data_IF_327480646476
#
_entry.id   IF_327480646476
#
_cell.length_a   1.000
_cell.length_b   1.000
_cell.length_c   1.000
_cell.angle_alpha   90.00
_cell.angle_beta   90.00
_cell.angle_gamma   90.00
#
_symmetry.space_group_name_H-M   'P 1'
#
loop_
_entity.id
_entity.type
_entity.pdbx_description
1 polymer ?
#
# COMPACT_ATOMS: atom_id res chain seq x y z
N UNK A 1 20.31 -10.28 -33.72
CA UNK A 1 19.00 -9.66 -32.51
C UNK A 1 18.79 -10.67 -31.36
N UNK A 2 19.13 -10.01 -30.45
CA UNK A 2 18.58 -11.21 -29.04
C UNK A 2 17.38 -11.69 -29.09
N UNK A 3 17.16 -12.78 -29.03
CA UNK A 3 16.01 -13.35 -28.95
C UNK A 3 14.88 -13.31 -27.72
N UNK A 4 15.93 -13.22 -27.02
CA UNK A 4 15.91 -13.14 -25.19
C UNK A 4 15.23 -11.55 -24.62
N UNK A 5 15.62 -10.59 -25.89
CA UNK A 5 15.64 -9.41 -25.58
C UNK A 5 14.20 -8.48 -25.85
N UNK A 6 13.30 -9.60 -27.00
CA UNK A 6 11.80 -9.85 -27.73
C UNK A 6 11.50 -10.48 -26.74
N UNK A 7 11.73 -11.38 -25.94
CA UNK A 7 10.63 -12.40 -25.08
C UNK A 7 10.03 -11.09 -23.87
N UNK A 8 11.20 -10.20 -23.45
CA UNK A 8 11.20 -9.28 -22.16
C UNK A 8 9.88 -8.38 -22.65
N UNK A 9 9.58 -8.05 -23.80
CA UNK A 9 8.61 -7.46 -24.27
C UNK A 9 7.48 -7.84 -25.09
N UNK A 10 7.41 -9.07 -24.62
CA UNK A 10 6.17 -9.61 -25.09
C UNK A 10 4.89 -9.02 -24.42
N UNK A 11 3.83 -8.81 -24.97
CA UNK A 11 2.48 -8.68 -24.73
C UNK A 11 1.67 -9.04 -23.48
N UNK A 12 2.37 -10.48 -23.41
CA UNK A 12 1.88 -11.14 -22.24
C UNK A 12 2.55 -10.99 -20.98
N UNK A 13 3.84 -10.29 -21.61
CA UNK A 13 4.99 -10.34 -20.25
C UNK A 13 4.14 -9.11 -19.50
N UNK A 14 4.07 -7.82 -20.74
CA UNK A 14 3.38 -6.58 -20.31
C UNK A 14 1.90 -6.61 -19.38
N UNK A 15 1.20 -7.64 -19.93
CA UNK A 15 0.05 -8.28 -19.11
C UNK A 15 0.34 -8.94 -17.71
N UNK A 16 0.87 -10.03 -17.82
CA UNK A 16 0.94 -10.02 -16.26
C UNK A 16 1.85 -9.15 -15.22
N UNK A 17 2.81 -8.06 -15.44
CA UNK A 17 2.93 -7.39 -14.50
C UNK A 17 2.18 -5.62 -14.34
N UNK A 18 1.59 -5.53 -15.25
CA UNK A 18 0.17 -4.85 -15.18
C UNK A 18 -1.27 -5.60 -14.56
N UNK A 19 -1.12 -6.93 -14.48
CA UNK A 19 -1.51 -7.53 -13.58
C UNK A 19 -1.57 -7.65 -12.16
N UNK A 20 -0.01 -7.77 -12.15
CA UNK A 20 0.49 -7.96 -10.49
C UNK A 20 0.33 -6.80 -10.16
N UNK A 21 0.54 -5.44 -10.74
CA UNK A 21 0.75 -4.01 -10.63
C UNK A 21 -0.49 -3.69 -9.44
N UNK A 22 -1.75 -3.91 -10.37
CA UNK A 22 -3.17 -4.00 -9.99
C UNK A 22 -3.50 -4.44 -8.60
N UNK A 23 -3.20 -5.81 -8.45
CA UNK A 23 -3.33 -6.98 -7.38
C UNK A 23 -2.64 -5.88 -6.12
N UNK A 24 -1.18 -5.47 -6.50
CA UNK A 24 -0.73 -5.15 -5.51
C UNK A 24 -1.39 -4.18 -4.93
N UNK A 25 -1.50 -3.02 -5.99
CA UNK A 25 -2.14 -1.80 -5.57
C UNK A 25 -3.73 -2.08 -4.40
N UNK A 26 -4.26 -3.05 -5.50
CA UNK A 26 -5.59 -3.63 -4.96
C UNK A 26 -5.22 -3.96 -3.30
N UNK A 27 -4.81 -5.03 -2.84
CA UNK A 27 -3.97 -5.54 -1.85
C UNK A 27 -3.76 -4.54 -0.73
N UNK A 28 -2.94 -3.54 -0.93
CA UNK A 28 -2.31 -2.05 -0.02
C UNK A 28 -3.51 -1.47 0.06
N UNK A 29 -4.34 -0.93 -0.78
CA UNK A 29 -5.48 -0.22 -0.57
C UNK A 29 -6.31 -0.56 0.22
N UNK A 30 -6.67 -1.86 0.55
CA UNK A 30 -7.65 -3.01 1.35
C UNK A 30 -6.93 -3.05 2.35
N UNK A 31 -5.75 -2.84 2.50
CA UNK A 31 -4.57 -2.87 3.78
C UNK A 31 -4.89 -1.25 4.08
N UNK A 32 -4.92 -0.35 3.79
CA UNK A 32 -5.16 0.96 3.77
C UNK A 32 -6.38 1.09 4.89
N UNK A 33 -6.96 0.89 3.86
CA UNK A 33 -8.64 0.71 4.59
C UNK A 33 -8.88 0.24 5.81
N UNK A 34 -8.52 -0.93 5.95
CA UNK A 34 -8.69 -1.52 7.19
C UNK A 34 -8.07 -1.09 8.52
N UNK A 35 -6.71 -0.89 8.18
CA UNK A 35 -5.87 0.06 8.68
C UNK A 35 -6.52 1.34 9.24
N UNK A 36 -7.17 2.26 8.69
CA UNK A 36 -7.47 3.60 8.66
C UNK A 36 -9.43 3.29 9.61
N UNK A 37 -9.97 1.92 9.43
CA UNK A 37 -11.25 1.22 10.15
C UNK A 37 -10.52 0.81 11.39
N UNK A 38 -9.56 0.36 11.48
CA UNK A 38 -8.90 -0.11 12.92
C UNK A 38 -8.73 1.13 13.92
N UNK A 39 -8.06 2.01 13.14
CA UNK A 39 -7.88 3.23 14.13
C UNK A 39 -8.77 4.32 14.64
N UNK A 40 -9.68 4.52 13.29
CA UNK A 40 -11.33 4.87 13.92
C UNK A 40 -11.82 4.41 15.28
N UNK A 41 -12.14 3.18 14.96
CA UNK A 41 -12.44 2.06 16.19
C UNK A 41 -11.72 2.13 17.43
N UNK A 42 -10.29 2.14 17.36
CA UNK A 42 -9.65 2.50 18.65
C UNK A 42 -9.52 3.89 19.28
N UNK A 43 -9.82 5.00 18.20
CA UNK A 43 -10.03 6.31 18.98
C UNK A 43 -11.33 6.48 19.49
N UNK A 44 -12.74 6.54 18.89
CA UNK A 44 -13.71 6.02 19.43
C UNK A 44 -14.29 5.03 20.61
N UNK A 45 -13.51 4.37 20.94
CA UNK A 45 -13.33 3.34 22.27
C UNK A 45 -13.28 4.10 23.24
N UNK A 46 -11.31 4.58 22.76
CA UNK A 46 -10.89 5.62 23.89
C UNK A 46 -11.57 7.08 24.44
N UNK A 47 -12.13 7.38 23.00
CA UNK A 47 -13.11 8.76 23.72
C UNK A 47 -14.51 8.25 24.29
N UNK A 48 -14.79 7.16 24.44
CA UNK A 48 -16.18 6.47 24.96
C UNK A 48 -15.45 6.17 26.45
N UNK A 49 -14.34 5.84 26.61
CA UNK A 49 -13.99 5.57 28.32
C UNK A 49 -13.62 6.62 28.98
N UNK A 50 -12.96 7.58 28.32
CA UNK A 50 -12.11 8.74 28.63
C UNK A 50 -13.19 10.30 28.43
N UNK A 51 -13.96 10.54 27.59
CA UNK A 51 -14.99 11.56 27.76
C UNK A 51 -16.16 11.06 27.52
N UNK A 52 -16.88 9.40 27.98
CA UNK A 52 -18.42 9.75 28.44
C UNK A 52 -19.22 9.77 26.99
N UNK A 53 -18.64 9.80 25.46
CA UNK A 53 -19.25 9.82 24.43
C UNK A 53 -18.32 9.86 23.07
N UNK A 54 -19.14 9.17 21.94
CA UNK A 54 -18.94 9.24 20.59
C UNK A 54 -17.74 10.43 20.14
N UNK A 55 -16.91 9.98 19.33
CA UNK A 55 -16.46 11.38 19.02
C UNK A 55 -16.12 11.14 17.32
N UNK A 56 -17.06 11.62 16.82
CA UNK A 56 -16.79 11.14 14.85
C UNK A 56 -15.20 11.84 14.65
N UNK A 57 -13.78 11.31 15.23
CA UNK A 57 -12.31 12.21 15.27
C UNK A 57 -11.99 12.50 13.74
N UNK A 58 -12.61 11.38 12.60
CA UNK A 58 -11.98 11.33 11.75
C UNK A 58 -13.00 12.85 10.70
N UNK A 59 -14.12 12.96 10.95
CA UNK A 59 -14.77 14.02 10.58
C UNK A 59 -14.35 15.24 11.57
N UNK A 60 -14.46 15.25 12.69
CA UNK A 60 -13.93 16.56 13.53
C UNK A 60 -12.89 17.00 13.72
N UNK A 61 -11.98 16.17 13.94
CA UNK A 61 -10.70 15.90 13.86
C UNK A 61 -9.66 16.32 12.50
N UNK A 62 -10.10 15.12 11.63
CA UNK A 62 -9.03 15.16 10.31
C UNK A 62 -9.83 16.06 8.81
N UNK A 63 -11.11 16.10 9.52
CA UNK A 63 -11.78 16.89 7.94
C UNK A 63 -12.21 16.07 7.28
N UNK A 64 -11.63 14.84 6.98
CA UNK A 64 -12.56 13.99 5.80
C UNK A 64 -11.65 12.43 5.47
N UNK A 65 -12.66 11.78 6.13
CA UNK A 65 -11.92 10.24 6.48
C UNK A 65 -11.36 9.36 4.89
N UNK A 66 -11.99 9.65 4.12
CA UNK A 66 -11.34 8.88 2.60
C UNK A 66 -9.77 9.86 2.41
N UNK A 67 -9.73 10.86 2.67
CA UNK A 67 -8.50 11.80 2.30
C UNK A 67 -7.31 11.31 3.56
N UNK A 68 -8.27 10.78 4.62
CA UNK A 68 -6.89 9.65 5.59
C UNK A 68 -6.50 8.65 4.78
N UNK A 69 -7.67 7.71 4.78
CA UNK A 69 -7.23 6.45 3.79
C UNK A 69 -6.52 7.12 2.87
N UNK A 70 -6.29 7.49 2.39
CA UNK A 70 -6.00 8.22 0.59
C UNK A 70 -4.15 8.46 1.33
N UNK A 71 -4.20 9.18 2.20
CA UNK A 71 -2.95 9.29 2.58
C UNK A 71 -2.11 7.98 3.34
N UNK A 72 -2.71 6.84 3.76
CA UNK A 72 -2.15 5.63 4.73
C UNK A 72 -1.75 5.10 3.58
N UNK A 73 -3.17 5.42 2.42
CA UNK A 73 -2.46 4.61 0.99
C UNK A 73 -1.02 4.25 0.09
N UNK A 74 -1.05 6.04 0.34
CA UNK A 74 0.36 6.52 -0.31
C UNK A 74 1.29 5.80 0.63
N UNK A 75 1.28 6.29 1.47
CA UNK A 75 2.46 6.24 2.25
C UNK A 75 3.20 4.45 2.42
N UNK A 76 2.20 3.94 2.90
CA UNK A 76 2.00 2.47 2.51
C UNK A 76 2.64 1.73 1.55
N UNK A 77 1.98 2.03 -0.01
CA UNK A 77 2.07 2.07 -1.05
C UNK A 77 3.41 2.16 -1.68
N UNK A 78 4.42 3.17 -1.10
CA UNK A 78 5.41 4.15 -1.32
C UNK A 78 6.55 3.20 -0.56
N UNK A 79 6.34 3.11 0.31
CA UNK A 79 7.51 2.41 0.94
C UNK A 79 7.48 1.16 0.83
N UNK A 80 6.31 0.01 -0.21
CA UNK A 80 6.02 -0.99 -0.20
C UNK A 80 6.88 -1.29 -1.90
N UNK A 81 6.58 -0.25 -2.67
CA UNK A 81 7.24 0.12 -3.88
C UNK A 81 8.63 0.08 -3.94
N UNK A 82 9.26 1.00 -3.03
CA UNK A 82 10.47 1.09 -2.59
C UNK A 82 11.14 -0.02 -2.33
N UNK A 83 10.61 -0.86 -1.33
CA UNK A 83 11.76 -2.13 -0.99
C UNK A 83 11.63 -2.97 -1.92
N UNK A 84 10.18 -3.25 -2.37
CA UNK A 84 10.13 -4.07 -4.03
C UNK A 84 10.90 -3.47 -4.81
N UNK A 85 11.32 -2.17 -5.26
CA UNK A 85 12.26 -1.95 -6.24
C UNK A 85 13.73 -2.39 -5.90
N UNK A 86 13.86 -1.81 -4.37
CA UNK A 86 15.70 -2.18 -4.15
C UNK A 86 15.72 -3.44 -4.62
N UNK A 87 15.00 -4.84 -3.75
CA UNK A 87 14.81 -6.14 -3.96
C UNK A 87 15.21 -6.40 -5.72
N UNK A 88 14.32 -5.56 -6.57
CA UNK A 88 14.01 -6.08 -8.01
C UNK A 88 15.87 -5.08 -8.81
N UNK A 89 16.29 -4.11 -8.23
CA UNK A 89 17.06 -3.51 -9.06
C UNK A 89 18.15 -3.51 -8.48
N UNK A 90 18.89 -4.10 -7.01
CA UNK A 90 20.07 -3.77 -6.63
C UNK A 90 20.31 -5.64 -6.54
N UNK A 91 21.84 -6.05 -7.21
CA UNK A 91 22.16 -7.15 -7.26
C UNK A 91 22.71 -7.65 -6.24
N UNK A 92 21.67 -9.26 -5.99
CA UNK A 92 22.44 -10.01 -4.55
C UNK A 92 23.95 -10.14 -4.62
N UNK A 93 24.65 -9.68 -3.88
CA UNK A 93 26.10 -10.14 -3.70
C UNK A 93 26.41 -11.32 -4.25
N UNK A 94 27.29 -11.29 -4.99
CA UNK A 94 28.06 -12.95 -5.58
C UNK A 94 28.77 -12.98 -4.23
N UNK A 95 28.39 -13.92 -3.99
CA UNK A 95 29.02 -14.89 -2.84
C UNK A 95 29.96 -15.84 -3.72
N UNK A 96 31.29 -15.54 -4.22
CA UNK A 96 32.37 -16.20 -4.65
C UNK A 96 32.28 -17.84 -3.86
N UNK A 97 31.90 -18.71 -4.16
CA UNK A 97 32.34 -20.13 -3.31
C UNK A 97 33.35 -20.47 -4.26
#
# INVERSE_FOLDING_TARGET
MNHKAAKAWSITWIAQHVASFILLAGAVLAAAIALTALIIAVEEIVALITMQHLINTYTNIYGNAWATVFWHFIVVFSLVAFWSALDTFVPEPKTEA
#
